data_IF_663960192383
#
_entry.id   IF_663960192383
#
_cell.length_a   1.000
_cell.length_b   1.000
_cell.length_c   1.000
_cell.angle_alpha   90.00
_cell.angle_beta   90.00
_cell.angle_gamma   90.00
#
_symmetry.space_group_name_H-M   'P 1'
#
loop_
_entity.id
_entity.type
_entity.pdbx_description
1 polymer ?
#
# COMPACT_ATOMS: atom_id res chain seq x y z
N UNK A 1 17.10 7.71 11.38
CA UNK A 1 16.03 7.05 11.86
C UNK A 1 14.65 8.07 11.67
N UNK A 2 13.87 7.01 10.56
CA UNK A 2 12.57 7.03 10.09
C UNK A 2 11.42 6.29 11.49
N UNK A 3 10.52 7.33 12.04
CA UNK A 3 9.84 6.13 12.44
C UNK A 3 8.42 5.21 11.57
N UNK A 4 8.36 4.16 12.07
CA UNK A 4 7.25 3.59 10.84
C UNK A 4 6.29 2.50 11.85
N UNK A 5 5.25 2.33 11.22
CA UNK A 5 4.67 1.65 11.97
C UNK A 5 4.45 -0.07 11.49
N UNK A 6 5.22 -1.31 12.04
CA UNK A 6 5.29 -2.36 11.88
C UNK A 6 3.85 -3.29 11.72
N UNK A 7 3.36 -3.53 10.86
CA UNK A 7 1.94 -4.12 10.47
C UNK A 7 2.54 -5.81 10.50
N UNK A 8 1.82 -6.76 10.65
CA UNK A 8 1.45 -7.83 10.82
C UNK A 8 1.56 -8.90 9.69
N UNK A 9 3.02 -9.42 9.94
CA UNK A 9 3.54 -9.97 8.53
C UNK A 9 2.28 -11.13 8.37
N UNK A 10 2.60 -11.47 6.62
CA UNK A 10 1.65 -12.73 6.17
C UNK A 10 3.35 -13.39 6.59
N UNK A 11 2.86 -14.79 7.04
CA UNK A 11 3.71 -15.94 7.24
C UNK A 11 3.52 -17.12 6.17
N UNK A 12 2.40 -17.00 5.51
CA UNK A 12 1.69 -18.17 4.50
C UNK A 12 0.76 -17.75 3.77
N UNK A 13 0.37 -18.25 2.47
CA UNK A 13 -0.10 -17.94 1.56
C UNK A 13 -1.90 -18.23 1.49
N UNK A 14 -2.56 -19.04 2.73
CA UNK A 14 -3.19 -19.04 3.18
C UNK A 14 -3.56 -18.82 4.73
N UNK A 15 -2.95 -17.40 5.63
CA UNK A 15 -3.10 -16.67 6.25
C UNK A 15 -3.35 -15.44 6.49
N UNK A 16 -4.44 -15.68 6.73
CA UNK A 16 -5.43 -14.14 6.90
C UNK A 16 -5.04 -13.16 8.36
N UNK A 17 -5.17 -14.10 9.50
CA UNK A 17 -4.71 -13.71 11.18
C UNK A 17 -3.40 -14.47 11.58
N UNK A 18 -3.03 -14.00 13.02
CA UNK A 18 -2.73 -14.66 13.62
C UNK A 18 -2.19 -14.28 15.13
N UNK A 19 -1.43 -15.03 16.38
CA UNK A 19 -1.70 -14.31 17.54
C UNK A 19 -0.13 -14.32 18.16
N UNK A 20 0.08 -12.84 18.23
CA UNK A 20 1.39 -12.58 19.35
C UNK A 20 1.54 -13.46 20.64
N UNK A 21 2.50 -14.72 20.20
CA UNK A 21 2.73 -15.10 20.99
C UNK A 21 4.16 -14.77 22.56
N UNK A 22 4.58 -13.99 21.78
CA UNK A 22 6.03 -13.69 22.86
C UNK A 22 6.64 -12.35 22.07
N UNK A 23 6.57 -11.32 22.76
CA UNK A 23 7.54 -10.13 22.53
C UNK A 23 9.18 -10.38 22.70
N UNK A 24 10.05 -10.57 21.63
CA UNK A 24 11.62 -11.19 21.91
C UNK A 24 12.18 -9.92 22.94
N UNK A 25 11.90 -8.46 21.72
CA UNK A 25 12.41 -6.86 22.25
C UNK A 25 11.81 -6.22 22.82
N UNK A 26 12.03 -6.02 24.10
CA UNK A 26 11.40 -5.31 25.03
C UNK A 26 10.93 -3.77 24.52
N UNK A 27 9.87 -3.32 24.68
CA UNK A 27 10.03 -1.49 24.41
C UNK A 27 10.66 -0.73 25.25
N UNK A 28 11.49 -0.09 23.47
CA UNK A 28 12.78 0.59 23.95
C UNK A 28 13.89 0.09 23.71
N UNK A 29 13.76 -1.57 23.25
CA UNK A 29 15.18 -1.83 23.11
C UNK A 29 15.68 -1.50 21.50
N UNK A 30 16.72 -1.53 21.24
CA UNK A 30 17.27 -1.80 19.83
C UNK A 30 17.67 -2.81 19.28
N UNK A 31 17.30 -3.41 18.37
CA UNK A 31 17.67 -4.54 17.56
C UNK A 31 19.05 -4.69 16.47
N UNK A 32 19.21 -5.40 16.01
CA UNK A 32 20.03 -5.50 14.62
C UNK A 32 19.31 -6.42 14.09
N UNK A 33 19.42 -6.29 12.48
CA UNK A 33 18.97 -7.11 11.50
C UNK A 33 19.66 -8.40 11.70
N UNK A 34 18.15 -9.07 11.48
CA UNK A 34 18.62 -10.76 11.70
C UNK A 34 18.21 -10.88 13.28
N UNK A 35 17.36 -10.19 14.65
CA UNK A 35 17.69 -10.43 15.86
C UNK A 35 15.90 -10.73 15.55
N UNK A 36 15.80 -11.58 16.24
CA UNK A 36 13.90 -12.10 16.39
C UNK A 36 13.42 -10.93 17.09
N UNK A 37 12.23 -10.28 16.63
CA UNK A 37 11.57 -9.22 17.04
C UNK A 37 10.27 -10.05 17.86
N UNK A 38 9.85 -10.84 17.03
CA UNK A 38 8.59 -11.67 18.33
C UNK A 38 8.24 -12.77 17.65
N UNK A 39 7.75 -13.78 18.20
CA UNK A 39 6.99 -14.53 18.15
C UNK A 39 5.90 -14.81 17.67
N UNK A 40 4.60 -15.46 16.62
CA UNK A 40 3.53 -15.68 16.07
C UNK A 40 2.92 -17.09 16.12
N UNK A 41 1.98 -16.85 16.74
CA UNK A 41 1.26 -18.36 17.17
C UNK A 41 0.35 -18.13 15.91
N UNK A 42 -0.19 -19.24 14.55
CA UNK A 42 -0.75 -19.72 13.61
C UNK A 42 -1.59 -21.17 13.63
N UNK A 43 -2.17 -20.96 12.86
CA UNK A 43 -2.92 -22.23 13.16
C UNK A 43 -2.33 -23.76 13.12
N UNK A 44 -1.08 -23.52 12.33
CA UNK A 44 -0.06 -24.95 12.09
C UNK A 44 1.31 -24.83 12.44
N UNK A 45 2.04 -23.55 12.88
CA UNK A 45 3.29 -23.27 13.77
C UNK A 45 3.16 -22.06 14.92
N UNK A 46 3.98 -22.17 15.52
CA UNK A 46 4.73 -21.51 16.15
C UNK A 46 5.94 -20.40 14.84
N UNK A 47 6.21 -19.50 14.72
CA UNK A 47 6.76 -18.91 13.84
C UNK A 47 7.58 -17.69 14.27
N UNK A 48 9.04 -17.47 14.65
CA UNK A 48 9.86 -16.72 14.80
C UNK A 48 9.95 -15.51 13.77
N UNK A 49 9.34 -13.99 14.20
CA UNK A 49 9.64 -12.94 13.24
C UNK A 49 10.72 -12.66 13.02
N UNK A 50 11.78 -12.15 12.26
CA UNK A 50 13.22 -11.76 12.33
C UNK A 50 13.22 -10.30 11.96
N UNK A 51 14.01 -9.33 12.29
CA UNK A 51 14.48 -7.88 12.15
C UNK A 51 14.99 -7.68 10.50
N UNK A 52 13.96 -7.28 9.83
CA UNK A 52 14.69 -7.29 8.27
C UNK A 52 15.86 -6.00 8.18
N UNK A 53 15.76 -5.26 9.22
CA UNK A 53 16.64 -4.43 9.48
C UNK A 53 17.21 -3.98 10.80
N UNK A 54 18.08 -3.13 10.94
CA UNK A 54 18.35 -2.52 12.43
C UNK A 54 17.77 -1.13 12.69
N UNK A 55 17.28 -1.02 13.93
CA UNK A 55 16.26 0.21 14.61
C UNK A 55 15.81 0.00 15.96
N UNK A 56 15.38 0.36 16.39
CA UNK A 56 14.72 0.16 17.87
C UNK A 56 13.20 0.10 17.81
N UNK A 57 12.80 -0.68 18.99
CA UNK A 57 11.33 -0.91 19.20
C UNK A 57 10.44 0.22 20.06
N UNK A 58 10.15 1.07 19.84
CA UNK A 58 9.49 2.08 20.62
C UNK A 58 8.51 1.88 20.84
N UNK A 59 7.29 1.44 20.42
CA UNK A 59 6.15 0.72 21.58
C UNK A 59 5.60 -0.40 20.83
N UNK A 60 4.71 -0.96 21.19
CA UNK A 60 4.04 -2.50 21.30
C UNK A 60 3.07 -1.58 20.80
N UNK A 61 1.74 -2.21 20.19
CA UNK A 61 0.66 -2.04 19.93
C UNK A 61 -0.30 -3.34 19.98
N UNK A 62 0.17 -3.76 20.39
CA UNK A 62 -0.50 -5.14 20.58
C UNK A 62 -0.03 -6.14 21.57
N UNK A 63 -0.63 -6.48 22.61
CA UNK A 63 -0.14 -7.22 24.14
C UNK A 63 -0.17 -9.07 23.23
N UNK A 64 0.67 -9.89 24.64
CA UNK A 64 1.06 -11.08 24.04
C UNK A 64 -0.86 -11.81 24.04
N UNK A 65 -0.79 -12.53 22.95
CA UNK A 65 -2.63 -12.91 23.04
C UNK A 65 -3.03 -12.80 22.05
N UNK A 66 -2.98 -11.44 21.85
CA UNK A 66 -3.83 -10.98 20.77
C UNK A 66 -3.79 -11.57 19.45
N UNK A 67 -4.90 -11.73 19.18
CA UNK A 67 -5.13 -12.20 17.66
C UNK A 67 -5.22 -10.80 16.61
N UNK A 68 -4.32 -10.79 15.53
CA UNK A 68 -4.11 -9.75 14.37
C UNK A 68 -4.31 -10.27 13.43
N UNK A 69 -5.16 -9.51 12.24
CA UNK A 69 -4.95 -9.56 10.56
C UNK A 69 -3.95 -9.83 9.83
N UNK A 70 -3.63 -10.08 9.29
CA UNK A 70 -2.54 -9.79 8.56
C UNK A 70 -2.70 -8.25 7.46
N UNK A 71 -1.87 -7.29 8.08
CA UNK A 71 -1.36 -6.39 7.48
C UNK A 71 -2.02 -5.14 8.68
N UNK A 72 -2.49 -5.59 9.92
CA UNK A 72 -2.54 -4.60 10.55
C UNK A 72 -1.49 -4.30 11.73
N UNK A 73 -1.57 -2.87 12.25
CA UNK A 73 -0.04 -2.54 13.23
C UNK A 73 0.11 -3.07 14.55
N UNK A 74 1.12 -3.61 14.67
CA UNK A 74 1.64 -4.78 15.88
C UNK A 74 2.37 -3.62 16.66
N UNK A 75 3.69 -2.98 15.77
CA UNK A 75 4.51 -1.96 16.81
C UNK A 75 4.90 -0.83 15.77
N UNK A 76 5.77 -0.01 16.40
CA UNK A 76 5.55 1.42 15.76
C UNK A 76 7.56 1.00 16.20
N UNK A 77 8.25 1.29 15.19
CA UNK A 77 10.17 1.19 15.31
C UNK A 77 10.49 2.32 14.79
N UNK A 78 11.64 2.63 15.09
CA UNK A 78 12.69 3.94 14.45
C UNK A 78 13.62 3.00 13.62
N UNK A 79 13.98 3.06 12.62
CA UNK A 79 15.14 2.56 11.69
C UNK A 79 15.58 3.69 10.38
N UNK A 80 16.96 2.88 9.59
CA UNK A 80 17.58 3.99 9.17
C UNK A 80 16.94 3.19 7.64
N UNK A 81 15.92 2.48 7.43
CA UNK A 81 15.99 1.96 5.79
C UNK A 81 14.39 1.73 6.28
N UNK A 82 13.93 2.05 4.73
CA UNK A 82 12.36 1.50 4.69
C UNK A 82 12.65 -0.41 5.06
N UNK A 83 11.32 -0.20 5.63
CA UNK A 83 11.03 -1.82 6.12
C UNK A 83 10.42 -2.41 5.50
N UNK A 84 11.27 -3.64 4.28
CA UNK A 84 10.17 -4.29 3.41
C UNK A 84 8.98 -5.05 4.12
N UNK A 85 7.77 -4.36 4.12
CA UNK A 85 6.60 -5.24 4.46
C UNK A 85 6.75 -6.13 3.44
N UNK A 86 6.57 -7.80 3.96
CA UNK A 86 6.49 -9.07 3.37
C UNK A 86 5.55 -9.18 2.56
N UNK A 87 5.08 -8.21 1.45
CA UNK A 87 4.01 -8.72 0.54
C UNK A 87 4.50 -9.17 -1.11
N UNK A 88 4.00 -10.16 -0.99
CA UNK A 88 4.17 -10.95 -2.60
C UNK A 88 5.70 -10.77 -3.35
N UNK A 89 6.55 -11.03 -2.80
CA UNK A 89 7.81 -11.13 -3.75
C UNK A 89 8.53 -11.92 -2.47
N UNK A 90 9.07 -12.59 -2.10
CA UNK A 90 10.25 -13.53 -1.93
C UNK A 90 9.92 -14.41 -0.77
N UNK A 91 9.49 -15.53 -1.17
CA UNK A 91 8.99 -16.83 -0.06
C UNK A 91 10.38 -17.49 -0.81
N UNK A 92 11.81 -17.36 -0.76
CA UNK A 92 12.53 -17.86 -1.66
C UNK A 92 14.50 -17.95 -1.01
N UNK A 93 14.61 -18.47 -0.02
CA UNK A 93 15.75 -18.89 0.36
C UNK A 93 15.51 -19.50 1.83
N UNK A 94 15.68 -20.98 2.26
CA UNK A 94 15.88 -21.63 2.78
C UNK A 94 17.58 -21.83 2.94
N UNK A 95 18.24 -22.00 3.81
CA UNK A 95 19.19 -22.81 4.14
C UNK A 95 19.28 -23.41 5.80
N UNK A 96 19.61 -24.22 6.36
CA UNK A 96 19.51 -24.76 7.87
C UNK A 96 21.28 -24.62 7.91
N UNK A 97 21.03 -24.53 9.54
CA UNK A 97 22.57 -25.02 10.25
C UNK A 97 21.68 -25.41 11.84
N UNK A 98 22.09 -27.19 11.57
CA UNK A 98 21.27 -27.83 12.69
C UNK A 98 22.88 -27.91 14.05
N UNK A 99 22.47 -27.73 15.00
CA UNK A 99 23.15 -28.58 15.96
C UNK A 99 22.21 -29.04 16.93
N UNK A 100 21.56 -29.72 17.40
CA UNK A 100 21.03 -30.11 18.81
C UNK A 100 21.41 -31.42 19.96
N UNK A 101 20.94 -32.02 20.55
CA UNK A 101 20.52 -31.57 21.83
C UNK A 101 21.44 -31.44 23.13
N UNK A 102 21.19 -32.07 24.15
CA UNK A 102 19.69 -32.32 25.12
C UNK A 102 19.31 -31.03 26.23
N UNK A 103 18.57 -31.14 26.60
CA UNK A 103 16.96 -32.02 27.45
C UNK A 103 16.36 -32.29 28.65
N UNK A 104 15.59 -33.10 27.98
CA UNK A 104 14.11 -33.30 29.18
C UNK A 104 13.73 -31.95 29.91
N UNK A 105 12.41 -31.45 29.59
CA UNK A 105 11.18 -32.02 30.27
C UNK A 105 9.99 -31.10 29.80
N UNK A 106 9.06 -32.26 29.53
CA UNK A 106 7.21 -31.90 29.05
C UNK A 106 6.52 -32.87 29.64
N UNK A 107 5.08 -32.87 30.41
CA UNK A 107 4.49 -31.55 30.63
C UNK A 107 3.37 -31.78 32.15
N UNK A 108 3.17 -30.38 31.88
CA UNK A 108 2.19 -30.63 33.07
C UNK A 108 0.88 -29.35 32.74
N UNK A 109 -0.16 -29.91 32.11
CA UNK A 109 -1.54 -29.02 31.64
C UNK A 109 -2.30 -29.06 33.06
N UNK A 110 -2.95 -27.63 33.22
CA UNK A 110 -3.35 -27.06 33.99
C UNK A 110 -4.60 -26.35 33.88
N UNK A 111 -5.77 -26.82 33.62
CA UNK A 111 -6.80 -25.80 32.72
C UNK A 111 -7.26 -24.47 33.60
N UNK A 112 -7.14 -23.24 33.50
CA UNK A 112 -7.92 -21.60 33.98
C UNK A 112 -8.37 -21.44 33.10
N UNK A 113 -9.42 -21.19 32.43
CA UNK A 113 -10.78 -21.03 33.03
C UNK A 113 -11.65 -19.56 32.18
N UNK A 114 -12.49 -20.39 31.17
CA UNK A 114 -13.09 -18.97 30.59
C UNK A 114 -13.72 -17.92 31.41
N UNK A 115 -13.42 -16.68 30.98
CA UNK A 115 -13.73 -15.23 31.36
C UNK A 115 -14.41 -14.47 30.19
N UNK A 116 -15.62 -14.76 29.89
CA UNK A 116 -16.08 -13.93 29.30
C UNK A 116 -17.17 -13.06 29.71
N UNK A 117 -16.45 -12.00 29.66
CA UNK A 117 -17.68 -11.09 29.94
C UNK A 117 -16.99 -9.25 30.51
N UNK A 118 -16.56 -8.62 29.42
CA UNK A 118 -16.59 -7.35 29.60
C UNK A 118 -16.13 -6.38 30.62
N UNK A 119 -15.08 -5.32 30.54
CA UNK A 119 -14.89 -4.44 31.25
C UNK A 119 -15.04 -2.76 30.36
N UNK A 120 -16.36 -2.34 30.63
CA UNK A 120 -16.98 -1.44 30.49
C UNK A 120 -16.13 0.01 29.56
N UNK A 121 -16.76 -0.06 28.61
CA UNK A 121 -17.35 0.98 27.33
C UNK A 121 -17.51 2.56 28.19
N UNK A 122 -16.40 2.83 29.05
CA UNK A 122 -16.99 4.28 30.07
C UNK A 122 -17.02 5.23 29.09
N UNK A 123 -18.33 5.97 29.31
CA UNK A 123 -19.29 7.15 28.68
C UNK A 123 -19.03 8.04 29.22
N UNK A 124 -17.74 8.41 29.25
CA UNK A 124 -17.45 10.00 29.57
C UNK A 124 -17.84 11.21 28.63
N UNK A 125 -17.79 10.94 26.95
CA UNK A 125 -17.87 11.98 26.22
C UNK A 125 -19.17 11.41 25.33
N UNK A 126 -19.99 10.31 25.38
CA UNK A 126 -20.87 10.06 24.87
C UNK A 126 -20.67 9.41 23.41
N UNK A 127 -19.09 9.17 23.15
CA UNK A 127 -18.75 8.69 21.99
C UNK A 127 -18.13 7.10 22.29
N UNK A 128 -18.53 5.97 21.38
CA UNK A 128 -18.40 4.85 21.68
C UNK A 128 -17.03 4.44 20.66
N UNK A 129 -15.74 4.04 21.60
CA UNK A 129 -14.68 4.24 21.10
C UNK A 129 -14.02 2.66 21.86
N UNK A 130 -13.19 2.09 21.28
CA UNK A 130 -12.22 1.05 22.06
C UNK A 130 -11.01 2.03 22.54
N UNK A 131 -10.48 0.98 23.20
CA UNK A 131 -9.31 1.80 24.55
C UNK A 131 -7.98 2.19 23.14
N UNK A 132 -7.58 0.93 22.34
CA UNK A 132 -6.91 1.03 21.18
C UNK A 132 -7.53 2.57 20.47
N UNK A 133 -8.29 2.56 19.92
CA UNK A 133 -9.45 3.88 19.10
C UNK A 133 -8.86 5.24 20.32
N UNK A 134 -9.65 5.13 20.99
CA UNK A 134 -8.85 6.24 22.00
C UNK A 134 -7.34 7.03 22.10
N UNK A 135 -6.69 5.80 22.18
CA UNK A 135 -5.33 6.44 22.37
C UNK A 135 -4.36 6.86 21.51
N UNK A 136 -4.74 6.24 19.93
CA UNK A 136 -4.76 6.88 18.44
C UNK A 136 -5.30 8.11 18.24
N UNK A 137 -6.23 8.36 18.75
CA UNK A 137 -6.78 9.14 18.75
C UNK A 137 -6.08 10.88 19.14
N UNK A 138 -6.07 10.46 20.44
CA UNK A 138 -5.44 11.28 21.06
C UNK A 138 -3.70 11.51 21.06
N UNK A 139 -3.33 10.46 20.84
CA UNK A 139 -1.92 10.95 20.14
C UNK A 139 -1.38 11.02 19.06
N UNK A 140 -2.31 11.09 17.83
CA UNK A 140 -2.34 11.97 16.60
C UNK A 140 -3.13 13.36 16.60
N UNK A 141 -4.17 13.52 17.89
CA UNK A 141 -4.85 15.23 17.97
C UNK A 141 -6.26 14.97 17.05
N UNK A 142 -6.48 13.52 17.00
CA UNK A 142 -8.12 13.56 16.25
C UNK A 142 -9.07 13.69 17.00
N UNK A 143 -10.17 14.66 16.90
CA UNK A 143 -11.17 14.51 17.94
C UNK A 143 -12.33 13.54 17.56
N UNK A 144 -11.98 12.52 18.56
CA UNK A 144 -13.17 11.04 17.81
C UNK A 144 -14.79 11.51 18.08
N UNK A 145 -15.37 12.96 17.49
CA UNK A 145 -16.35 13.50 17.21
C UNK A 145 -17.12 12.79 16.05
N UNK A 146 -15.82 13.55 15.27
CA UNK A 146 -15.78 13.63 13.67
C UNK A 146 -15.84 12.37 13.08
N UNK A 147 -15.11 11.02 13.31
CA UNK A 147 -15.09 9.87 13.27
C UNK A 147 -16.31 9.29 13.39
N UNK A 148 -16.80 8.27 12.30
CA UNK A 148 -17.97 7.66 11.43
C UNK A 148 -17.11 5.96 12.31
N UNK A 149 -17.63 5.55 13.18
CA UNK A 149 -17.17 3.91 13.55
C UNK A 149 -17.76 3.10 13.01
N UNK A 150 -16.83 2.05 12.37
CA UNK A 150 -17.45 1.28 11.76
C UNK A 150 -17.48 0.09 12.77
N UNK A 151 -17.38 -0.15 14.13
CA UNK A 151 -17.90 -1.49 14.57
C UNK A 151 -19.19 -1.58 15.32
N UNK A 152 -19.52 -2.47 15.93
CA UNK A 152 -20.50 -2.85 16.59
C UNK A 152 -21.37 -1.86 16.73
N UNK A 153 -22.91 -1.10 16.96
CA UNK A 153 -23.20 -0.20 17.05
C UNK A 153 -22.62 1.29 17.02
N UNK A 154 -21.54 1.61 15.96
CA UNK A 154 -21.18 2.63 15.28
C UNK A 154 -20.41 2.84 16.50
N UNK A 155 -19.52 1.91 16.78
CA UNK A 155 -18.25 1.89 18.02
C UNK A 155 -17.08 2.57 17.52
N UNK A 156 -16.03 3.27 17.52
CA UNK A 156 -14.95 3.90 16.50
C UNK A 156 -13.84 2.95 17.12
N UNK A 157 -13.43 1.81 16.23
CA UNK A 157 -11.92 0.87 16.18
C UNK A 157 -11.15 1.98 15.99
N UNK A 158 -9.86 1.09 16.22
CA UNK A 158 -8.39 1.44 15.97
C UNK A 158 -8.70 2.06 14.09
N UNK A 159 -8.93 1.07 13.39
CA UNK A 159 -8.87 1.32 11.79
C UNK A 159 -9.62 2.46 11.45
N UNK A 160 -10.60 3.31 12.20
CA UNK A 160 -11.21 3.97 12.05
C UNK A 160 -10.16 5.48 12.04
N UNK A 161 -9.55 4.97 13.10
CA UNK A 161 -8.82 6.51 13.37
C UNK A 161 -7.43 6.44 12.32
N UNK A 162 -6.77 5.53 12.13
CA UNK A 162 -5.92 5.39 11.10
C UNK A 162 -6.27 5.51 9.82
N UNK A 163 -7.78 5.17 9.49
CA UNK A 163 -8.36 5.82 7.98
C UNK A 163 -8.61 7.34 7.80
N UNK A 164 -8.82 7.98 9.16
CA UNK A 164 -9.11 9.41 9.05
C UNK A 164 -7.42 10.07 9.00
N UNK A 165 -6.38 9.19 10.15
CA UNK A 165 -5.02 9.68 9.37
C UNK A 165 -4.59 9.57 8.05
N UNK A 166 -4.78 8.78 7.69
CA UNK A 166 -4.46 8.50 5.95
C UNK A 166 -4.77 9.48 5.01
N UNK A 167 -5.85 10.53 5.65
CA UNK A 167 -6.53 11.25 4.63
C UNK A 167 -7.52 9.99 4.49
N UNK A 168 -8.89 10.67 4.70
CA UNK A 168 -9.92 10.19 4.84
C UNK A 168 -10.39 9.63 3.35
N UNK A 169 -10.80 8.68 2.78
CA UNK A 169 -11.06 7.55 1.23
C UNK A 169 -11.96 8.70 0.37
N UNK A 170 -12.08 9.67 1.24
CA UNK A 170 -13.11 10.43 0.18
C UNK A 170 -12.81 11.93 -0.26
N UNK A 171 -11.56 12.43 0.02
CA UNK A 171 -11.07 13.51 0.08
C UNK A 171 -9.19 13.71 -0.89
N UNK A 172 -8.89 12.20 -0.95
CA UNK A 172 -7.50 11.85 -1.18
C UNK A 172 -7.82 13.05 -2.87
N UNK A 173 -6.52 13.07 -3.44
CA UNK A 173 -6.56 13.30 -4.93
C UNK A 173 -6.49 12.22 -5.41
N UNK A 174 -6.98 11.59 -6.88
CA UNK A 174 -6.92 10.23 -7.48
C UNK A 174 -6.25 10.71 -9.02
N UNK A 175 -4.94 9.99 -8.97
CA UNK A 175 -4.26 10.41 -10.19
C UNK A 175 -4.39 9.17 -11.17
N UNK A 176 -4.79 9.32 -12.21
CA UNK A 176 -4.19 8.13 -13.81
C UNK A 176 -3.13 8.78 -14.53
N UNK A 177 -2.46 8.07 -14.75
CA UNK A 177 -0.91 8.75 -15.70
C UNK A 177 -0.77 7.71 -16.59
N UNK A 178 -1.18 7.94 -17.70
CA UNK A 178 -0.93 7.47 -19.54
C UNK A 178 0.15 7.86 -20.04
N UNK A 179 1.26 6.81 -20.34
CA UNK A 179 2.17 7.00 -21.33
C UNK A 179 2.27 6.92 -22.23
N UNK A 180 3.72 7.35 -22.61
CA UNK A 180 3.58 7.48 -24.52
C UNK A 180 4.41 6.80 -24.73
N UNK A 181 4.29 6.86 -26.48
CA UNK A 181 4.85 5.87 -27.32
C UNK A 181 6.32 4.99 -27.11
N UNK A 182 6.12 3.54 -26.88
CA UNK A 182 7.78 3.63 -26.85
C UNK A 182 7.85 3.31 -25.16
N UNK A 183 7.01 4.13 -24.07
CA UNK A 183 7.43 3.77 -22.67
C UNK A 183 6.23 2.90 -21.73
N UNK A 184 6.54 2.81 -20.82
CA UNK A 184 5.59 2.22 -20.08
C UNK A 184 5.03 3.34 -18.48
N UNK A 185 4.13 2.16 -17.46
CA UNK A 185 3.94 2.82 -16.55
C UNK A 185 5.34 3.20 -15.43
N UNK A 186 6.64 2.31 -15.28
CA UNK A 186 7.13 2.58 -14.76
C UNK A 186 7.82 4.01 -15.14
N UNK A 187 8.12 4.11 -16.01
CA UNK A 187 8.61 6.00 -16.74
C UNK A 187 7.77 6.84 -15.48
N UNK A 188 7.06 6.70 -14.69
CA UNK A 188 6.18 7.67 -13.95
C UNK A 188 6.70 7.93 -12.55
N UNK A 189 7.72 7.04 -12.18
CA UNK A 189 8.22 6.42 -10.87
C UNK A 189 8.41 7.47 -9.97
N UNK A 190 9.04 8.53 -10.55
CA UNK A 190 9.67 10.01 -10.04
C UNK A 190 8.41 10.75 -9.68
N UNK A 191 7.33 10.89 -10.67
CA UNK A 191 6.51 11.86 -10.62
C UNK A 191 5.28 11.09 -9.23
N UNK A 192 5.26 10.05 -9.39
CA UNK A 192 4.45 8.77 -8.50
C UNK A 192 4.88 9.25 -6.64
N UNK A 193 5.81 9.30 -6.73
CA UNK A 193 6.58 9.19 -5.21
C UNK A 193 7.04 10.27 -4.87
N UNK A 194 6.83 11.45 -5.90
CA UNK A 194 6.53 13.08 -5.60
C UNK A 194 5.07 13.78 -4.92
N UNK A 195 3.92 12.66 -6.32
CA UNK A 195 2.68 13.02 -5.72
C UNK A 195 2.14 12.74 -4.80
N UNK A 196 2.24 10.95 -4.61
CA UNK A 196 2.34 9.88 -2.80
C UNK A 196 2.34 10.78 -1.92
N UNK A 197 3.94 11.35 -1.81
CA UNK A 197 4.42 12.49 -0.95
C UNK A 197 3.76 13.52 -0.56
N UNK A 198 2.91 14.30 -1.45
CA UNK A 198 2.20 15.45 -1.36
C UNK A 198 0.45 14.27 -0.91
N UNK A 199 0.50 13.55 -0.65
CA UNK A 199 -0.83 12.81 -0.22
C UNK A 199 -1.42 12.04 -1.21
N UNK A 200 -1.51 12.30 -2.77
CA UNK A 200 -2.32 11.94 -3.39
C UNK A 200 -2.27 10.17 -3.61
N UNK A 201 -3.37 9.67 -4.44
CA UNK A 201 -3.26 8.42 -4.35
C UNK A 201 -2.99 8.55 -6.55
N UNK A 202 -1.94 7.80 -6.73
CA UNK A 202 -1.56 7.44 -8.09
C UNK A 202 -1.33 6.87 -9.11
N UNK A 203 -2.24 6.25 -9.43
CA UNK A 203 -2.03 4.95 -10.62
C UNK A 203 -1.38 5.18 -12.06
N UNK A 204 -0.74 4.56 -12.52
CA UNK A 204 -0.35 4.49 -13.83
C UNK A 204 -0.53 2.94 -14.28
N UNK A 205 -0.85 2.63 -15.50
CA UNK A 205 -1.12 1.75 -16.33
C UNK A 205 -0.17 1.72 -17.72
N UNK A 206 -0.14 0.22 -17.53
CA UNK A 206 0.39 0.10 -19.40
C UNK A 206 -0.41 0.23 -20.31
N UNK A 207 -0.75 0.67 -21.48
CA UNK A 207 -1.50 0.58 -22.79
C UNK A 207 -0.88 -0.67 -23.48
N UNK A 208 -2.05 -0.81 -23.75
CA UNK A 208 -1.76 -2.37 -24.64
C UNK A 208 -0.71 -2.20 -25.89
N UNK A 209 0.09 -3.25 -25.98
CA UNK A 209 1.19 -3.24 -26.49
C UNK A 209 2.92 -2.76 -26.00
N UNK A 210 2.43 -2.20 -24.86
CA UNK A 210 3.47 -1.46 -23.62
C UNK A 210 3.81 -2.29 -22.46
N UNK A 211 4.61 -2.28 -22.38
CA UNK A 211 5.14 -2.68 -20.75
C UNK A 211 4.78 -4.44 -20.77
N UNK A 212 3.94 -4.32 -19.18
CA UNK A 212 3.80 -6.08 -18.97
C UNK A 212 2.09 -5.91 -19.52
N UNK A 213 1.70 -5.03 -20.69
CA UNK A 213 0.14 -5.06 -20.86
C UNK A 213 -0.07 -5.72 -22.11
N UNK A 214 0.04 -7.50 -22.22
CA UNK A 214 -0.08 -8.16 -23.85
C UNK A 214 -1.13 -8.04 -24.67
N UNK A 215 -1.94 -7.37 -24.14
CA UNK A 215 -3.25 -6.90 -24.91
C UNK A 215 -2.62 -6.21 -26.52
N UNK A 216 -2.99 -6.55 -27.83
CA UNK A 216 -2.74 -5.76 -28.91
C UNK A 216 -3.96 -4.74 -29.17
N UNK A 217 -3.21 -3.38 -29.25
CA UNK A 217 -3.83 -2.65 -30.01
C UNK A 217 -3.71 -2.37 -31.57
N UNK A 218 -4.85 -1.79 -32.35
CA UNK A 218 -4.82 -1.74 -33.73
C UNK A 218 -5.21 -0.86 -34.19
N UNK A 219 -5.71 0.27 -33.28
CA UNK A 219 -6.26 1.96 -33.40
C UNK A 219 -6.13 2.55 -31.87
N UNK A 220 -6.04 3.91 -32.19
CA UNK A 220 -5.79 4.93 -31.04
C UNK A 220 -7.22 4.56 -29.83
N UNK A 221 -8.56 3.55 -30.36
CA UNK A 221 -9.51 3.34 -29.98
C UNK A 221 -9.14 2.18 -28.26
N UNK A 222 -8.57 1.38 -29.12
CA UNK A 222 -8.28 0.46 -27.99
C UNK A 222 -7.25 0.65 -26.70
N UNK A 223 -6.41 2.00 -27.18
CA UNK A 223 -5.96 2.24 -25.81
C UNK A 223 -7.02 3.17 -25.28
N UNK A 224 -7.99 4.10 -25.85
CA UNK A 224 -9.02 4.62 -24.95
C UNK A 224 -9.86 3.82 -24.26
N UNK A 225 -10.55 2.71 -24.79
CA UNK A 225 -10.77 1.74 -24.29
C UNK A 225 -10.49 0.96 -22.94
N UNK A 226 -9.12 0.45 -23.14
CA UNK A 226 -8.14 0.11 -21.61
C UNK A 226 -8.34 1.09 -20.97
N UNK A 227 -7.83 2.43 -21.10
CA UNK A 227 -8.05 3.60 -19.65
C UNK A 227 -9.45 3.63 -19.56
N UNK A 228 -10.89 3.29 -20.61
CA UNK A 228 -12.13 3.80 -20.19
C UNK A 228 -12.71 2.30 -18.59
N UNK A 229 -12.47 1.72 -19.07
CA UNK A 229 -12.55 0.10 -18.93
C UNK A 229 -11.83 0.29 -17.47
N UNK A 230 -10.69 0.97 -17.06
CA UNK A 230 -9.73 1.29 -15.95
C UNK A 230 -10.55 2.32 -14.93
N UNK A 231 -10.48 3.22 -15.50
CA UNK A 231 -11.82 4.34 -14.93
C UNK A 231 -13.31 3.70 -14.43
N UNK A 232 -13.77 2.70 -14.91
CA UNK A 232 -15.17 2.55 -14.67
C UNK A 232 -15.35 1.78 -13.13
N UNK A 233 -13.99 1.17 -13.30
CA UNK A 233 -13.74 0.24 -12.06
C UNK A 233 -13.30 1.00 -10.55
N UNK A 234 -12.94 2.52 -11.03
CA UNK A 234 -12.52 3.65 -10.03
C UNK A 234 -13.50 4.55 -9.42
N UNK A 235 -13.88 4.38 -8.10
CA UNK A 235 -14.97 5.16 -7.47
C UNK A 235 -14.74 7.00 -7.38
N UNK A 236 -15.40 7.70 -8.06
CA UNK A 236 -15.14 9.23 -8.08
C UNK A 236 -14.57 9.79 -9.46
N UNK A 237 -14.00 10.87 -9.08
CA UNK A 237 -13.32 11.52 -10.07
C UNK A 237 -11.46 11.36 -9.94
N UNK A 238 -10.93 11.20 -11.22
CA UNK A 238 -9.39 11.37 -10.95
C UNK A 238 -8.70 12.71 -12.00
N UNK A 239 -7.78 13.00 -11.45
CA UNK A 239 -6.94 14.16 -12.49
C UNK A 239 -6.45 13.40 -13.58
N UNK A 240 -6.79 13.19 -14.30
CA UNK A 240 -5.90 12.47 -15.93
C UNK A 240 -4.63 13.26 -16.15
N UNK A 241 -3.49 12.42 -16.59
CA UNK A 241 -1.91 12.58 -17.00
C UNK A 241 -2.03 12.18 -17.84
N UNK A 242 -1.52 12.99 -19.27
CA UNK A 242 -1.18 12.23 -20.41
C UNK A 242 0.77 12.44 -21.14
N UNK A 243 1.40 11.44 -21.00
CA UNK A 243 2.46 12.22 -21.89
C UNK A 243 2.28 11.70 -23.71
N UNK A 244 2.80 13.09 -24.25
CA UNK A 244 2.80 12.04 -26.22
C UNK A 244 1.48 11.90 -26.00
N UNK A 245 1.52 10.53 -26.86
CA UNK A 245 0.71 9.31 -27.39
C UNK A 245 -0.48 9.66 -26.19
N UNK A 246 0.02 8.89 -25.21
CA UNK A 246 -0.97 8.65 -23.78
C UNK A 246 -1.83 10.51 -22.67
N UNK A 247 -1.19 11.42 -23.46
CA UNK A 247 -2.06 12.59 -23.87
C UNK A 247 -3.37 12.75 -24.82
N UNK A 248 -2.78 12.19 -25.88
CA UNK A 248 -4.32 11.88 -27.11
C UNK A 248 -5.37 10.77 -26.73
N UNK A 249 -5.02 9.70 -25.73
CA UNK A 249 -5.73 8.91 -25.26
C UNK A 249 -6.38 10.09 -23.86
N UNK A 250 -5.50 10.38 -23.15
CA UNK A 250 -6.58 11.10 -22.32
C UNK A 250 -7.34 12.34 -22.67
N UNK A 251 -7.19 13.20 -23.80
CA UNK A 251 -8.14 13.70 -24.26
C UNK A 251 -9.53 13.28 -24.56
N UNK A 252 -9.34 12.37 -25.44
CA UNK A 252 -10.29 11.12 -25.67
C UNK A 252 -11.35 10.79 -24.54
N UNK A 253 -10.34 10.19 -23.54
CA UNK A 253 -10.89 9.72 -22.59
C UNK A 253 -11.66 10.43 -21.49
N UNK A 254 -11.33 12.07 -21.45
CA UNK A 254 -12.06 13.03 -20.47
C UNK A 254 -13.40 13.40 -21.63
N UNK A 255 -13.43 13.21 -23.16
CA UNK A 255 -14.56 13.46 -23.71
C UNK A 255 -15.47 12.44 -24.18
N UNK A 256 -15.50 10.86 -23.64
CA UNK A 256 -16.14 10.35 -23.44
C UNK A 256 -16.92 10.12 -22.02
N UNK A 257 -15.62 10.04 -20.91
CA UNK A 257 -16.50 9.96 -19.71
C UNK A 257 -16.00 11.27 -18.87
N UNK A 258 -16.54 12.37 -19.07
CA UNK A 258 -16.08 13.55 -18.46
C UNK A 258 -17.15 13.70 -16.73
N UNK A 259 -17.94 12.83 -16.32
CA UNK A 259 -18.35 12.19 -15.23
C UNK A 259 -17.12 11.91 -14.23
N UNK A 260 -16.79 11.22 -14.74
CA UNK A 260 -15.09 10.34 -14.45
C UNK A 260 -13.55 11.28 -13.72
N UNK A 261 -13.88 12.13 -14.59
CA UNK A 261 -12.67 13.17 -14.61
C UNK A 261 -13.03 14.57 -13.94
N UNK A 262 -11.69 14.68 -13.01
CA UNK A 262 -11.98 16.12 -12.25
C UNK A 262 -10.87 17.47 -13.48
N UNK A 263 -9.73 16.87 -13.65
CA UNK A 263 -9.09 17.66 -14.77
C UNK A 263 -8.08 16.77 -15.56
N UNK A 264 -7.62 17.52 -16.43
CA UNK A 264 -6.56 16.88 -17.58
C UNK A 264 -5.38 17.58 -17.94
N UNK A 265 -4.84 17.14 -17.22
CA UNK A 265 -2.87 17.76 -17.55
C UNK A 265 -2.20 16.73 -18.61
N UNK A 266 -1.72 17.68 -19.71
CA UNK A 266 -1.49 17.27 -21.25
C UNK A 266 0.21 17.86 -21.07
N UNK A 267 1.01 16.79 -21.29
CA UNK A 267 2.30 16.98 -21.39
C UNK A 267 2.71 16.38 -22.93
N UNK A 268 3.30 17.37 -23.50
CA UNK A 268 3.37 17.15 -24.74
C UNK A 268 2.74 16.58 -25.84
N UNK A 269 1.77 17.17 -26.07
CA UNK A 269 0.77 15.89 -26.47
C UNK A 269 1.03 16.20 -27.61
N UNK A 270 0.81 14.53 -28.42
CA UNK A 270 0.98 14.31 -29.62
C UNK A 270 -0.73 14.40 -30.12
N UNK A 271 -0.90 14.71 -31.30
CA UNK A 271 -2.30 15.04 -31.61
C UNK A 271 -3.83 15.97 -31.21
N UNK A 272 -3.03 16.62 -30.63
CA UNK A 272 -3.81 17.52 -29.89
C UNK A 272 -3.48 19.12 -30.24
N UNK A 273 -3.68 19.68 -31.37
CA UNK A 273 -3.58 21.14 -31.72
C UNK A 273 -3.60 21.00 -33.40
N UNK A 274 -3.30 21.82 -33.98
CA UNK A 274 -3.78 22.09 -35.32
C UNK A 274 -2.77 21.42 -36.53
N UNK A 275 -1.55 20.84 -36.18
CA UNK A 275 -0.21 20.10 -36.68
C UNK A 275 0.02 19.24 -36.59
N UNK A 276 0.74 18.46 -36.69
CA UNK A 276 1.98 17.14 -36.59
C UNK A 276 2.15 17.14 -38.16
N UNK A 277 3.49 17.50 -37.74
CA UNK A 277 4.09 18.01 -39.50
C UNK A 277 4.62 16.39 -40.29
N UNK A 278 3.57 15.88 -40.86
CA UNK A 278 3.88 14.35 -41.21
C UNK A 278 5.10 14.20 -42.48
N UNK A 279 5.48 15.39 -42.92
CA UNK A 279 7.09 15.38 -43.58
C UNK A 279 7.68 15.12 -42.91
N UNK A 280 7.80 15.82 -41.83
CA UNK A 280 9.09 15.34 -40.32
C UNK A 280 8.98 13.95 -40.22
N UNK A 281 7.58 13.41 -39.80
CA UNK A 281 7.50 12.12 -39.56
C UNK A 281 8.01 10.98 -40.72
N UNK A 282 7.51 11.57 -41.73
CA UNK A 282 7.96 10.33 -42.83
C UNK A 282 9.31 10.91 -42.91
N UNK A 283 10.48 11.69 -42.83
CA UNK A 283 11.84 12.33 -43.02
C UNK A 283 12.36 11.36 -41.74
N UNK A 284 11.49 11.09 -40.59
CA UNK A 284 12.22 10.27 -39.66
C UNK A 284 12.24 8.77 -39.74
N UNK A 285 11.11 8.57 -40.57
CA UNK A 285 10.88 6.43 -40.85
C UNK A 285 11.73 6.46 -42.28
N UNK A 286 11.78 7.24 -43.58
CA UNK A 286 13.03 7.10 -44.28
C UNK A 286 14.07 7.71 -44.44
N UNK A 287 14.91 7.38 -42.58
CA UNK A 287 16.17 7.97 -42.83
C UNK A 287 16.72 5.99 -43.25
N UNK A 288 17.63 6.53 -44.26
CA UNK A 288 18.60 5.17 -44.74
C UNK A 288 20.23 5.51 -44.55
N UNK A 289 20.35 6.75 -44.24
CA UNK A 289 22.11 6.97 -43.66
C UNK A 289 22.09 8.44 -42.54
N UNK A 290 23.13 8.14 -41.81
CA UNK A 290 23.37 9.32 -40.81
C UNK A 290 23.46 10.83 -41.25
N UNK A 291 23.88 10.82 -42.50
CA UNK A 291 23.86 12.36 -42.45
C UNK A 291 22.69 12.98 -43.27
N UNK A 292 21.24 12.22 -43.07
CA UNK A 292 19.81 12.93 -43.18
C UNK A 292 19.77 13.22 -41.83
N UNK A 293 20.10 13.38 -40.61
CA UNK A 293 20.28 13.53 -39.44
C UNK A 293 20.73 14.25 -38.46
N UNK A 294 21.24 15.41 -39.94
CA UNK A 294 22.26 16.18 -39.19
C UNK A 294 21.58 17.62 -40.00
#
# INVERSE_FOLDING_TARGET
>A
MITLTLPMPRLGETMDSGTIASWTVAQGESFARGDTLLELETDKTLVEYPALGSGRLVETLVAEGDVVDVGDPIAIIETDKAWPIVSDQDAGASTSGTTAPPGIAQPQSSPVETVAGAETASLADGVRATPLARRLATLAGVDMQDLEGTGRRRRIEASDVIAALGGGKADRQEFLLLHGLGSNALSWGALIASLEAGGARVTAIDLPGHGTNPDDAAKIDDLVDCAVAHLRTHSGKVHLVGHSLGAWVAAKVASQIPESVSEVTLIAPAGCGPEVNAEFLRGMAEVEDMDQLR
#
